data_IF_866033538662
#
_entry.id   IF_866033538662
#
_cell.length_a   1.000
_cell.length_b   1.000
_cell.length_c   1.000
_cell.angle_alpha   90.00
_cell.angle_beta   90.00
_cell.angle_gamma   90.00
#
_symmetry.space_group_name_H-M   'P 1'
#
loop_
_entity.id
_entity.type
_entity.pdbx_description
1 polymer ?
#
# COMPACT_ATOMS: atom_id res chain seq x y z
N UNK A 1 -6.81 11.59 -16.29
CA UNK A 1 -7.71 11.35 -15.48
C UNK A 1 -7.30 9.76 -14.78
N UNK A 2 -6.49 10.27 -13.90
CA UNK A 2 -6.30 8.62 -12.91
C UNK A 2 -6.73 7.76 -12.69
N UNK A 3 -6.29 6.95 -12.89
CA UNK A 3 -7.12 5.49 -12.46
C UNK A 3 -5.90 5.31 -10.88
N UNK A 4 -7.08 5.04 -10.13
CA UNK A 4 -6.61 4.54 -8.51
C UNK A 4 -6.90 3.13 -8.54
N UNK A 5 -6.81 2.74 -7.38
CA UNK A 5 -7.27 1.76 -6.69
C UNK A 5 -7.95 2.02 -5.11
N UNK A 6 -9.18 1.74 -4.65
CA UNK A 6 -10.23 2.32 -3.66
C UNK A 6 -9.86 0.81 -2.54
N UNK A 7 -9.64 0.90 -1.74
CA UNK A 7 -9.38 0.49 -0.58
C UNK A 7 -10.33 0.17 -0.12
N UNK A 8 -11.73 -0.35 0.74
CA UNK A 8 -12.91 -0.59 1.62
C UNK A 8 -12.33 -0.92 2.59
N UNK A 9 -12.81 -0.35 3.79
CA UNK A 9 -12.38 -0.84 5.28
C UNK A 9 -13.20 -2.52 5.54
N UNK A 10 -13.97 -2.47 4.80
CA UNK A 10 -14.45 -4.15 5.32
C UNK A 10 -13.71 -5.18 4.53
N UNK A 11 -13.05 -5.79 4.87
CA UNK A 11 -11.80 -6.91 4.20
C UNK A 11 -12.92 -7.49 3.14
N UNK A 12 -13.80 -8.45 3.12
CA UNK A 12 -15.36 -8.96 2.73
C UNK A 12 -15.39 -8.37 1.26
N UNK A 13 -14.89 -6.90 1.62
CA UNK A 13 -15.31 -6.05 0.31
C UNK A 13 -13.67 -5.91 -0.46
N UNK A 14 -14.21 -6.32 -2.07
CA UNK A 14 -12.73 -6.17 -3.05
C UNK A 14 -12.63 -4.85 -3.20
N UNK A 15 -11.25 -4.05 -3.27
CA UNK A 15 -10.59 -3.62 -3.91
C UNK A 15 -11.19 -3.10 -5.03
N UNK A 16 -11.48 -1.79 -5.33
CA UNK A 16 -11.67 -1.16 -6.58
C UNK A 16 -11.08 -0.54 -7.52
N UNK A 17 -10.73 -0.38 -9.01
CA UNK A 17 -10.28 0.26 -9.84
C UNK A 17 -11.32 0.89 -9.44
N UNK A 18 -10.88 2.49 -9.63
CA UNK A 18 -11.90 3.70 -9.47
C UNK A 18 -11.16 4.92 -10.78
N UNK A 19 -11.88 5.60 -11.17
CA UNK A 19 -11.73 6.90 -12.26
C UNK A 19 -11.80 8.01 -11.87
N UNK A 20 -11.09 9.27 -11.08
CA UNK A 20 -10.89 10.28 -9.84
C UNK A 20 -10.70 11.54 -10.47
N UNK A 21 -12.17 12.05 -11.44
CA UNK A 21 -11.88 12.82 -12.40
C UNK A 21 -11.93 13.93 -12.17
N UNK A 22 -12.31 14.26 -10.89
CA UNK A 22 -11.78 16.29 -10.06
C UNK A 22 -11.82 15.93 -8.32
N UNK A 23 -11.05 16.82 -7.56
CA UNK A 23 -11.37 16.95 -6.31
C UNK A 23 -12.27 15.95 -5.78
N UNK A 24 -13.72 16.55 -5.56
CA UNK A 24 -14.59 15.62 -5.27
C UNK A 24 -14.46 14.41 -5.00
N UNK A 25 -14.34 14.27 -6.22
CA UNK A 25 -14.74 12.40 -5.94
C UNK A 25 -13.95 11.34 -5.10
N UNK A 26 -12.20 12.07 -5.32
CA UNK A 26 -11.92 12.06 -4.12
C UNK A 26 -12.69 11.82 -2.44
N UNK A 27 -12.46 13.14 -2.02
CA UNK A 27 -13.42 13.53 -0.73
C UNK A 27 -14.88 12.72 -0.71
N UNK A 28 -15.20 12.65 -1.50
CA UNK A 28 -16.83 11.17 -1.85
C UNK A 28 -16.66 9.70 -1.62
N UNK A 29 -15.01 9.65 -2.15
CA UNK A 29 -14.40 7.78 -1.89
C UNK A 29 -13.88 7.78 -0.58
N UNK A 30 -13.16 9.18 -0.47
CA UNK A 30 -12.37 8.82 1.16
C UNK A 30 -13.27 9.34 2.71
N UNK A 31 -14.48 10.33 2.37
CA UNK A 31 -15.53 10.47 3.42
C UNK A 31 -14.80 11.89 3.93
N UNK A 32 -14.01 12.48 3.87
CA UNK A 32 -13.42 13.98 4.67
C UNK A 32 -12.19 14.48 4.07
N UNK A 33 -11.39 15.02 5.04
CA UNK A 33 -10.48 16.02 4.48
C UNK A 33 -9.33 15.05 3.77
N UNK A 34 -8.80 15.07 2.83
CA UNK A 34 -8.00 14.43 2.06
C UNK A 34 -6.67 14.45 2.86
N UNK A 35 -5.60 13.62 3.78
CA UNK A 35 -4.65 13.43 3.48
C UNK A 35 -3.46 12.68 2.44
N UNK A 36 -2.57 13.13 1.70
CA UNK A 36 -1.76 12.34 1.00
C UNK A 36 -0.48 11.94 1.73
N UNK A 37 -0.06 11.10 1.80
CA UNK A 37 1.19 9.92 2.10
C UNK A 37 2.19 9.67 0.88
N UNK A 38 3.00 9.80 0.56
CA UNK A 38 3.69 9.12 -0.21
C UNK A 38 4.79 7.84 -0.13
N UNK A 39 4.30 6.81 -1.10
CA UNK A 39 5.02 5.47 -0.86
C UNK A 39 6.20 5.75 -1.53
N UNK A 40 7.77 4.94 -0.96
CA UNK A 40 8.62 4.59 -1.56
C UNK A 40 9.25 3.38 -2.53
N UNK A 41 8.09 2.42 -2.92
CA UNK A 41 8.48 1.09 -3.61
C UNK A 41 7.79 0.36 -3.88
N UNK A 42 6.94 0.39 -4.81
CA UNK A 42 7.17 2.01 -5.90
C UNK A 42 6.70 3.12 -5.45
N UNK A 43 7.45 4.07 -6.21
CA UNK A 43 6.93 5.31 -6.09
C UNK A 43 5.42 5.50 -6.56
N UNK A 44 4.65 5.78 -5.50
CA UNK A 44 3.12 6.15 -5.79
C UNK A 44 2.87 7.01 -3.83
N UNK A 45 1.50 7.36 -4.00
CA UNK A 45 0.75 8.03 -3.05
C UNK A 45 -0.53 7.26 -2.28
N UNK A 46 -0.36 7.06 -1.35
CA UNK A 46 -1.94 6.88 -0.27
C UNK A 46 -2.92 7.64 0.33
N UNK A 47 -4.30 7.89 -0.32
CA UNK A 47 -4.84 9.36 -0.01
C UNK A 47 -6.12 8.52 1.50
N UNK A 48 -6.51 9.50 2.08
CA UNK A 48 -7.33 8.74 3.19
C UNK A 48 -7.91 9.95 4.14
N UNK A 49 -8.67 9.67 4.96
CA UNK A 49 -9.57 10.83 5.97
C UNK A 49 -8.03 11.29 6.95
N UNK A 50 -7.95 12.26 6.75
CA UNK A 50 -6.92 13.36 7.71
C UNK A 50 -7.55 12.82 9.16
N UNK A 51 -8.68 13.41 9.54
CA UNK A 51 -9.38 13.32 10.74
C UNK A 51 -9.64 11.90 10.82
N UNK A 52 -9.72 11.05 10.08
CA UNK A 52 -10.13 9.65 10.10
C UNK A 52 -10.05 9.14 11.83
N UNK A 53 -8.83 9.22 12.30
CA UNK A 53 -8.62 8.85 13.82
C UNK A 53 -8.89 9.93 15.09
N UNK A 54 -9.46 11.23 14.68
CA UNK A 54 -10.24 12.28 15.72
C UNK A 54 -11.76 11.73 15.11
N UNK A 55 -12.19 11.38 13.98
CA UNK A 55 -13.39 10.67 13.74
C UNK A 55 -13.90 9.43 14.26
N UNK A 56 -12.77 8.47 14.65
CA UNK A 56 -12.80 7.41 15.44
C UNK A 56 -13.56 6.38 14.12
N UNK A 57 -12.94 6.59 12.83
CA UNK A 57 -13.37 5.60 11.57
C UNK A 57 -12.57 3.74 11.94
N UNK A 58 -13.00 2.96 11.42
CA UNK A 58 -12.57 1.67 11.87
C UNK A 58 -11.35 1.93 11.20
N UNK A 59 -10.26 1.07 11.99
CA UNK A 59 -9.10 0.44 11.30
C UNK A 59 -9.32 -0.19 9.52
N UNK A 60 -8.72 0.57 8.76
CA UNK A 60 -8.44 0.06 7.23
C UNK A 60 -6.96 -0.73 8.08
N UNK A 61 -7.34 -2.21 8.23
CA UNK A 61 -5.94 -3.26 7.98
C UNK A 61 -5.62 -3.11 6.70
N UNK A 62 -5.71 -3.07 5.47
CA UNK A 62 -5.30 -3.23 4.20
C UNK A 62 -4.61 -2.08 3.67
N UNK A 63 -5.67 -1.32 4.02
CA UNK A 63 -4.84 0.05 3.56
C UNK A 63 -3.19 0.80 4.62
N UNK A 64 -3.56 -0.08 5.95
CA UNK A 64 -2.81 -0.08 6.59
C UNK A 64 -1.05 -1.17 6.46
N UNK A 65 -1.53 -1.69 5.64
CA UNK A 65 -0.89 -3.03 5.33
C UNK A 65 0.50 -2.50 4.10
N UNK A 66 -0.28 -1.54 3.76
CA UNK A 66 0.25 -0.81 1.69
C UNK A 66 1.28 0.42 2.61
N UNK A 67 0.60 0.98 3.26
CA UNK A 67 1.00 2.23 4.14
C UNK A 67 2.77 1.72 4.90
N UNK A 68 2.71 0.56 5.29
CA UNK A 68 4.03 -0.06 5.93
C UNK A 68 4.82 -0.63 4.91
N UNK A 69 4.05 -1.26 4.40
CA UNK A 69 4.75 -1.69 2.79
C UNK A 69 5.80 -1.15 2.31
N UNK A 70 4.78 0.06 1.67
CA UNK A 70 5.65 1.14 0.85
C UNK A 70 6.24 2.14 1.53
N UNK A 71 6.09 2.29 2.80
CA UNK A 71 6.68 3.75 3.64
C UNK A 71 7.30 3.20 4.77
N UNK A 72 8.29 2.57 5.28
CA UNK A 72 8.59 2.15 6.28
C UNK A 72 9.05 3.33 7.55
N UNK A 73 8.55 4.36 7.45
CA UNK A 73 8.82 5.83 8.11
C UNK A 73 7.77 5.39 9.31
N UNK A 74 6.10 5.05 8.46
CA UNK A 74 4.82 4.73 9.02
C UNK A 74 5.05 3.73 9.82
N UNK A 75 5.84 1.96 9.93
CA UNK A 75 5.53 1.09 10.62
C UNK A 75 5.90 1.10 12.06
N UNK A 76 4.25 0.40 12.84
CA UNK A 76 4.61 0.67 14.43
C UNK A 76 4.02 1.54 14.54
N UNK A 77 4.21 3.20 13.82
CA UNK A 77 3.75 4.42 14.42
C UNK A 77 2.71 4.74 14.05
N UNK A 78 1.90 4.21 12.88
CA UNK A 78 0.70 5.38 12.27
C UNK A 78 -0.25 4.11 11.53
N UNK A 79 -1.32 3.92 11.38
CA UNK A 79 -2.57 3.65 11.08
C UNK A 79 -3.59 4.10 10.35
N UNK A 80 -3.74 3.93 9.26
CA UNK A 80 -5.01 4.28 7.81
C UNK A 80 -6.63 3.83 8.85
N UNK A 81 -7.47 4.60 9.27
CA UNK A 81 -8.68 4.69 9.33
C UNK A 81 -9.72 5.73 8.44
N UNK A 82 -10.26 4.34 8.12
CA UNK A 82 -11.42 4.61 7.18
C UNK A 82 -10.77 3.95 5.44
N UNK A 83 -12.08 4.49 4.55
CA UNK A 83 -11.45 4.41 3.30
C UNK A 83 -10.21 4.72 2.82
N UNK A 84 -9.24 4.12 1.43
CA UNK A 84 -8.36 4.65 1.45
C UNK A 84 -8.14 4.91 -0.10
N UNK A 85 -7.46 5.47 -0.72
CA UNK A 85 -6.69 5.19 -2.41
C UNK A 85 -5.76 5.43 -2.51
N UNK A 86 -5.55 4.38 -3.17
CA UNK A 86 -3.75 4.77 -3.85
C UNK A 86 -3.56 4.92 -5.47
N UNK A 87 -2.48 5.89 -5.65
CA UNK A 87 -2.75 6.63 -7.09
C UNK A 87 -0.80 6.62 -6.89
N UNK A 88 -0.58 6.83 -8.39
CA UNK A 88 0.70 7.47 -8.67
C UNK A 88 1.33 8.54 -7.89
N UNK A 89 2.55 8.38 -8.10
CA UNK A 89 3.30 9.73 -7.33
C UNK A 89 2.47 11.05 -8.13
N UNK A 90 2.20 11.77 -7.57
CA UNK A 90 2.27 13.26 -7.38
C UNK A 90 3.16 13.76 -8.79
N UNK A 91 2.72 14.50 -10.02
CA UNK A 91 3.95 15.09 -11.24
C UNK A 91 4.26 16.28 -9.92
N UNK A 92 5.26 17.32 -10.90
CA UNK A 92 6.11 18.59 -10.33
C UNK A 92 4.71 19.99 -10.11
N UNK A 93 3.34 19.50 -11.26
CA UNK A 93 2.60 20.14 -10.99
C UNK A 93 1.63 20.08 -10.10
N UNK A 94 1.42 19.39 -9.01
CA UNK A 94 0.57 18.31 -8.28
C UNK A 94 -0.29 17.54 -8.84
N UNK A 95 -0.43 17.55 -10.01
CA UNK A 95 -1.26 16.07 -10.58
C UNK A 95 -1.30 15.10 -10.09
N UNK A 96 -2.61 14.51 -9.89
CA UNK A 96 -2.50 13.07 -9.35
C UNK A 96 -2.12 11.93 -11.17
N UNK A 97 -1.48 10.89 -10.71
CA UNK A 97 -1.00 10.40 -11.86
C UNK A 97 -1.88 8.93 -11.91
N UNK A 98 -1.82 7.77 -12.60
CA UNK A 98 -2.12 6.06 -12.42
C UNK A 98 -1.42 5.41 -11.18
N UNK A 99 -2.40 4.66 -10.80
CA UNK A 99 -1.51 4.23 -9.94
C UNK A 99 -0.38 3.07 -10.73
N UNK A 100 0.58 3.00 -10.38
CA UNK A 100 1.83 2.42 -11.02
C UNK A 100 1.55 1.10 -11.28
N UNK A 101 2.05 0.17 -12.84
CA UNK A 101 1.26 -1.04 -13.23
C UNK A 101 1.87 -2.27 -11.77
N UNK A 102 3.06 -2.17 -11.50
CA UNK A 102 3.46 -3.06 -10.53
C UNK A 102 2.43 -3.39 -9.33
N UNK A 103 2.19 -2.34 -8.82
CA UNK A 103 1.33 -2.30 -7.59
C UNK A 103 -0.11 -2.32 -8.21
N UNK A 104 -0.78 -2.08 -8.78
CA UNK A 104 -1.75 -2.35 -9.86
C UNK A 104 -2.12 -4.24 -10.09
N UNK A 105 -1.06 -4.64 -10.34
CA UNK A 105 -0.78 -5.76 -10.80
C UNK A 105 -0.73 -6.72 -9.50
N UNK A 106 -0.14 -6.43 -8.48
CA UNK A 106 0.24 -6.78 -7.15
C UNK A 106 -1.33 -6.82 -6.00
N UNK A 107 -1.85 -5.60 -6.23
CA UNK A 107 -2.74 -5.72 -5.26
C UNK A 107 -4.23 -6.02 -6.22
N UNK A 108 -4.48 -6.67 -7.27
CA UNK A 108 -5.40 -6.81 -7.89
C UNK A 108 -5.51 -8.19 -8.89
N UNK A 109 -4.24 -8.86 -8.80
CA UNK A 109 -3.97 -10.51 -9.64
C UNK A 109 -3.97 -11.65 -8.29
N UNK A 110 -4.70 -12.72 -8.70
CA UNK A 110 -4.86 -13.61 -8.31
C UNK A 110 -3.67 -14.88 -8.43
N UNK A 111 -2.04 -14.34 -8.64
CA UNK A 111 -1.28 -15.22 -8.78
C UNK A 111 -0.57 -15.68 -7.89
N UNK A 112 0.25 -16.49 -7.67
CA UNK A 112 1.28 -17.06 -6.61
C UNK A 112 2.36 -16.20 -6.15
N UNK A 113 2.05 -15.06 -5.12
CA UNK A 113 3.20 -14.29 -4.67
C UNK A 113 4.37 -14.76 -4.06
N UNK A 114 5.69 -14.56 -4.70
CA UNK A 114 7.16 -14.09 -3.13
C UNK A 114 7.13 -13.20 -2.29
N UNK A 115 8.08 -13.70 -1.39
CA UNK A 115 8.40 -12.24 -0.53
C UNK A 115 9.92 -12.00 -1.09
N UNK A 116 10.94 -11.62 -0.99
CA UNK A 116 12.15 -10.86 -1.30
C UNK A 116 12.75 -10.28 0.11
N UNK A 117 14.03 -10.41 -0.11
CA UNK A 117 14.45 -9.93 1.40
C UNK A 117 16.23 -9.02 0.52
N UNK A 118 16.19 -7.95 0.68
CA UNK A 118 17.72 -7.87 0.99
C UNK A 118 18.26 -7.47 2.23
N UNK A 119 19.26 -7.87 2.93
CA UNK A 119 19.99 -7.71 4.36
C UNK A 119 21.30 -6.91 4.00
N UNK A 120 21.34 -6.64 5.37
CA UNK A 120 22.50 -5.56 5.28
C UNK A 120 24.06 -6.26 5.03
N UNK A 121 24.06 -7.75 5.14
CA UNK A 121 25.26 -8.65 4.40
C UNK A 121 25.44 -8.39 3.02
N UNK A 122 24.43 -8.47 2.38
CA UNK A 122 24.56 -8.29 0.96
C UNK A 122 23.74 -7.82 0.40
N UNK A 123 23.54 -6.15 1.06
CA UNK A 123 22.72 -5.27 -0.17
C UNK A 123 22.18 -5.25 -1.46
N UNK A 124 22.90 -6.29 -2.07
CA UNK A 124 22.30 -6.04 -3.80
C UNK A 124 21.73 -6.86 -4.31
N UNK A 125 21.87 -7.88 -2.91
CA UNK A 125 21.42 -9.57 -3.71
C UNK A 125 19.91 -9.65 -2.97
N UNK A 126 18.49 -9.64 -4.03
CA UNK A 126 17.25 -10.15 -3.64
C UNK A 126 17.68 -11.45 -3.44
N UNK A 127 17.34 -11.86 -1.74
CA UNK A 127 17.34 -12.98 -1.26
C UNK A 127 15.36 -13.78 -1.11
N UNK A 128 15.51 -14.95 -1.54
CA UNK A 128 13.79 -15.26 -1.89
C UNK A 128 13.75 -16.60 -0.58
N UNK A 129 12.74 -16.82 0.12
CA UNK A 129 12.38 -18.33 0.80
C UNK A 129 11.55 -18.87 -0.34
N UNK A 130 11.05 -20.57 0.45
CA UNK A 130 10.36 -21.21 -0.48
C UNK A 130 8.84 -21.02 -0.45
N UNK A 131 8.48 -20.23 0.86
CA UNK A 131 6.87 -20.06 0.73
C UNK A 131 6.07 -19.05 -0.17
N UNK A 132 5.56 -19.33 -0.56
CA UNK A 132 4.40 -18.67 -1.68
C UNK A 132 2.78 -18.48 -1.09
N UNK A 133 2.27 -17.34 -1.62
CA UNK A 133 0.89 -16.77 -0.82
C UNK A 133 0.24 -16.59 -2.34
N UNK A 134 -1.42 -16.95 -1.78
CA UNK A 134 -2.19 -16.74 -2.93
C UNK A 134 -2.48 -14.94 -3.02
N UNK A 135 -2.75 -14.41 -2.42
CA UNK A 135 -2.65 -13.18 -1.92
C UNK A 135 -1.69 -12.16 -1.61
N UNK A 136 -1.61 -10.69 -1.79
CA UNK A 136 -1.14 -9.74 -1.29
C UNK A 136 -1.27 -9.44 -0.03
N UNK A 137 -2.34 -9.75 0.90
CA UNK A 137 -2.44 -9.61 2.41
C UNK A 137 -1.59 -10.30 3.30
N UNK A 138 -1.82 -11.64 2.70
CA UNK A 138 -0.95 -12.84 3.71
C UNK A 138 0.44 -12.67 3.12
N UNK A 139 0.75 -12.09 1.97
CA UNK A 139 2.64 -12.01 1.39
C UNK A 139 2.67 -10.84 2.53
N UNK A 140 1.91 -9.75 2.49
CA UNK A 140 2.61 -8.59 2.99
C UNK A 140 2.78 -8.34 4.60
N UNK A 141 1.67 -9.23 5.35
CA UNK A 141 1.80 -9.66 6.60
C UNK A 141 3.11 -10.26 7.01
N UNK A 142 3.52 -11.11 6.13
CA UNK A 142 4.57 -12.34 6.32
C UNK A 142 6.00 -11.18 6.00
N UNK A 143 5.85 -10.69 5.05
CA UNK A 143 7.15 -9.27 4.79
C UNK A 143 7.26 -8.80 5.85
N UNK A 144 6.54 -8.15 6.31
CA UNK A 144 6.45 -7.05 7.19
C UNK A 144 7.03 -7.57 8.65
N UNK A 145 6.11 -8.94 8.99
CA UNK A 145 6.42 -9.92 10.24
C UNK A 145 8.01 -10.86 10.38
N UNK A 146 8.34 -10.54 8.83
CA UNK A 146 10.16 -10.83 8.72
C UNK A 146 11.05 -9.97 8.45
N UNK A 147 10.76 -8.89 8.37
CA UNK A 147 11.71 -7.57 8.04
C UNK A 147 11.31 -7.00 9.99
N UNK A 148 10.28 -7.43 10.73
CA UNK A 148 10.36 -6.91 12.27
C UNK A 148 11.46 -8.30 12.80
N UNK A 149 11.20 -9.12 12.79
CA UNK A 149 11.84 -10.46 13.39
C UNK A 149 13.56 -10.67 12.73
N UNK A 150 13.66 -10.27 11.72
CA UNK A 150 15.15 -10.70 11.46
C UNK A 150 15.78 -9.17 11.10
N UNK A 151 16.67 -8.65 12.01
CA UNK A 151 17.39 -7.46 11.69
C UNK A 151 18.10 -6.79 10.74
N UNK A 152 18.20 -7.91 10.15
CA UNK A 152 19.69 -8.11 9.28
C UNK A 152 18.85 -7.38 7.81
N UNK A 153 17.32 -7.73 7.72
CA UNK A 153 16.72 -7.81 6.45
C UNK A 153 16.64 -5.71 6.50
N UNK A 154 17.31 -5.11 5.81
CA UNK A 154 16.68 -3.83 5.15
C UNK A 154 16.06 -3.49 4.38
N UNK A 155 15.45 -4.16 3.30
CA UNK A 155 14.44 -4.16 2.43
C UNK A 155 13.53 -5.28 2.34
N UNK A 156 12.21 -5.55 2.26
CA UNK A 156 11.47 -6.17 2.30
C UNK A 156 10.52 -5.91 0.57
N UNK A 157 10.35 -7.19 -0.11
CA UNK A 157 9.43 -6.79 -1.28
C UNK A 157 8.76 -8.12 -1.35
N UNK A 158 7.61 -7.48 -2.22
CA UNK A 158 6.37 -8.84 -3.18
C UNK A 158 6.43 -8.78 -3.99
N UNK A 159 6.62 -10.15 -4.61
CA UNK A 159 6.27 -9.99 -6.29
C UNK A 159 5.63 -11.38 -6.57
N UNK A 160 5.45 -11.05 -7.88
CA UNK A 160 4.87 -11.90 -8.27
C UNK A 160 5.76 -13.33 -8.67
N UNK A 161 5.45 -14.67 -8.76
CA UNK A 161 5.87 -15.57 -9.13
C UNK A 161 6.58 -16.13 -10.16
#
# INVERSE_FOLDING_TARGET
MPQGILIPVEEAEPLRVVELKKVSDYQAAIGGWVEVVDLDSPEASIWFDEEGKLKNLPLNRRASLILWMHNPAFRDRDVVKGPAIVLGPGNEDGETQDVPPELKMLLTVRETLRVEVQTADNGEAWNINQRRFPDWVDAYNFALALSDRWMAVERVRVVPE
#
